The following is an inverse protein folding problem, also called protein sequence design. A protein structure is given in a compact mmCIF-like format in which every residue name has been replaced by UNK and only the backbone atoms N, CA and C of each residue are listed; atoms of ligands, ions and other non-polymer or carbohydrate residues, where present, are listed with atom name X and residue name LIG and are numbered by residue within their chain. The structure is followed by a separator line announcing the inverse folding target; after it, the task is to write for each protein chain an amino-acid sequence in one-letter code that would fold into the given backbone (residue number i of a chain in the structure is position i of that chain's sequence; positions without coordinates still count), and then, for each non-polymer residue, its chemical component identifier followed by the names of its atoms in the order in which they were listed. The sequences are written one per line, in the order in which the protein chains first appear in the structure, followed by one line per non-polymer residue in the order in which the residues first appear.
data_IF_253998934047
#
_entry.id   IF_253998934047
#
_cell.length_a   1.000
_cell.length_b   1.000
_cell.length_c   1.000
_cell.angle_alpha   90.00
_cell.angle_beta   90.00
_cell.angle_gamma   90.00
#
_symmetry.space_group_name_H-M   'P 1'
#
loop_
_entity.id
_entity.type
_entity.pdbx_description
1 polymer ?
#
# COMPACT_ATOMS: atom_id res chain seq x y z
N UNK A 1 -3.99 85.06 -40.12
CA UNK A 1 -5.36 84.07 -40.44
C UNK A 1 -6.01 83.38 -39.60
N UNK A 2 -6.94 83.74 -39.03
CA UNK A 2 -8.25 82.55 -38.29
C UNK A 2 -9.43 81.86 -39.45
N UNK A 3 -10.22 81.15 -38.89
CA UNK A 3 -10.16 80.12 -37.82
C UNK A 3 -10.95 78.85 -38.43
N UNK A 4 -11.38 77.93 -37.49
CA UNK A 4 -12.20 76.85 -37.28
C UNK A 4 -11.76 75.16 -37.67
N UNK A 5 -12.52 74.33 -37.02
CA UNK A 5 -13.46 73.73 -36.08
C UNK A 5 -14.06 72.74 -36.53
N UNK A 6 -14.73 71.44 -35.89
CA UNK A 6 -15.46 70.47 -36.65
C UNK A 6 -14.94 69.27 -37.26
N UNK A 7 -15.39 68.27 -36.19
CA UNK A 7 -16.37 67.76 -35.31
C UNK A 7 -16.24 65.95 -35.15
N UNK A 8 -15.76 65.00 -33.95
CA UNK A 8 -16.59 63.65 -33.64
C UNK A 8 -16.92 62.99 -34.88
N UNK A 9 -16.53 61.30 -33.98
CA UNK A 9 -17.61 60.85 -33.01
C UNK A 9 -16.64 59.64 -32.63
N UNK A 10 -16.49 58.87 -31.93
CA UNK A 10 -15.81 57.10 -31.67
C UNK A 10 -16.93 56.48 -31.69
N UNK A 11 -16.70 55.50 -32.74
CA UNK A 11 -17.91 54.48 -32.63
C UNK A 11 -17.92 52.92 -31.54
N UNK A 12 -18.21 53.20 -30.71
CA UNK A 12 -18.18 52.37 -29.42
C UNK A 12 -18.75 50.80 -30.43
N UNK A 13 -18.41 50.15 -30.06
CA UNK A 13 -18.35 48.77 -30.68
C UNK A 13 -19.18 47.90 -29.55
N UNK A 14 -19.80 47.76 -29.11
CA UNK A 14 -20.09 47.17 -27.74
C UNK A 14 -20.41 45.80 -28.07
N UNK A 15 -19.17 45.14 -28.08
CA UNK A 15 -19.25 43.64 -27.90
C UNK A 15 -20.06 43.01 -26.59
N UNK A 16 -21.24 42.79 -26.92
CA UNK A 16 -22.10 41.96 -26.45
C UNK A 16 -21.49 40.59 -25.95
N UNK A 17 -20.84 40.36 -24.72
CA UNK A 17 -20.81 39.11 -23.93
C UNK A 17 -21.83 38.36 -24.03
N UNK A 18 -22.25 37.55 -25.17
CA UNK A 18 -23.13 36.11 -25.29
C UNK A 18 -22.85 35.44 -23.85
N UNK A 19 -23.20 35.63 -22.35
CA UNK A 19 -23.59 34.78 -21.50
C UNK A 19 -24.53 33.69 -22.07
N UNK A 20 -23.76 32.58 -22.90
CA UNK A 20 -24.18 31.38 -23.17
C UNK A 20 -24.93 30.91 -21.66
N UNK A 21 -26.50 30.71 -21.42
CA UNK A 21 -26.84 29.91 -20.50
C UNK A 21 -25.78 28.46 -20.46
N UNK A 22 -25.25 28.01 -19.82
CA UNK A 22 -24.53 26.81 -19.01
C UNK A 22 -26.48 26.36 -18.64
N UNK A 23 -27.35 25.65 -20.08
CA UNK A 23 -28.51 25.06 -20.22
C UNK A 23 -28.40 23.19 -19.47
N UNK A 24 -28.35 23.97 -18.18
CA UNK A 24 -28.76 22.60 -16.70
C UNK A 24 -29.20 21.61 -18.01
N UNK A 25 -29.27 20.25 -18.10
CA UNK A 25 -29.72 19.36 -18.56
C UNK A 25 -30.69 18.62 -18.09
N UNK A 26 -31.26 19.57 -16.85
CA UNK A 26 -32.60 19.17 -16.41
C UNK A 26 -33.66 18.33 -17.42
N UNK A 27 -34.36 17.66 -17.36
CA UNK A 27 -35.11 16.52 -17.99
C UNK A 27 -34.66 15.72 -19.35
N UNK A 28 -33.79 15.32 -18.50
CA UNK A 28 -33.37 13.92 -19.42
C UNK A 28 -33.89 12.51 -18.14
N UNK A 29 -33.69 12.81 -17.14
CA UNK A 29 -34.68 11.51 -16.16
C UNK A 29 -35.56 12.36 -14.95
N UNK A 30 -36.00 11.53 -14.56
CA UNK A 30 -37.32 12.33 -13.39
C UNK A 30 -36.51 11.55 -12.23
N UNK A 31 -36.97 12.96 -11.08
CA UNK A 31 -36.34 12.42 -9.92
C UNK A 31 -37.81 11.72 -8.77
N UNK A 32 -37.16 10.49 -8.48
CA UNK A 32 -38.11 9.69 -7.37
C UNK A 32 -37.90 10.04 -6.00
N UNK A 33 -39.06 10.51 -5.29
CA UNK A 33 -38.47 9.84 -3.67
C UNK A 33 -39.68 8.34 -3.73
N UNK A 34 -38.59 7.81 -3.40
CA UNK A 34 -38.79 6.39 -3.05
C UNK A 34 -38.62 6.04 -1.19
N UNK A 35 -39.96 5.56 -0.52
CA UNK A 35 -40.16 4.78 0.33
C UNK A 35 -40.26 3.79 0.74
N UNK A 36 -39.16 3.24 1.32
CA UNK A 36 -39.10 1.68 0.96
C UNK A 36 -39.66 1.05 2.67
N UNK A 37 -40.14 0.06 3.03
CA UNK A 37 -40.64 -0.78 3.93
C UNK A 37 -40.04 -2.13 3.75
N UNK A 38 -39.15 -2.84 4.80
CA UNK A 38 -38.47 -4.25 4.41
C UNK A 38 -38.81 -4.39 6.27
N UNK A 39 -39.62 -5.62 5.90
CA UNK A 39 -39.96 -6.49 7.02
C UNK A 39 -38.97 -8.15 6.64
N UNK A 40 -38.15 -8.18 7.80
CA UNK A 40 -37.65 -9.97 8.02
C UNK A 40 -38.31 -10.96 8.96
N UNK A 41 -38.90 -11.53 7.73
CA UNK A 41 -39.53 -12.91 8.69
C UNK A 41 -39.02 -13.34 9.87
N UNK A 42 -39.53 -13.63 11.01
CA UNK A 42 -38.90 -14.52 12.12
C UNK A 42 -38.62 -13.06 12.97
N UNK A 43 -38.42 -11.59 12.46
CA UNK A 43 -38.07 -10.87 13.78
C UNK A 43 -39.43 -10.12 14.43
N UNK A 44 -39.43 -9.62 15.69
CA UNK A 44 -40.57 -8.81 16.21
C UNK A 44 -40.11 -7.56 16.04
N UNK A 45 -38.76 -6.86 15.44
CA UNK A 45 -38.92 -5.34 14.85
C UNK A 45 -39.44 -5.27 13.75
N UNK A 46 -40.15 -4.37 13.29
CA UNK A 46 -40.30 -3.61 11.68
C UNK A 46 -39.32 -2.34 11.67
N UNK A 47 -38.53 -2.33 10.79
CA UNK A 47 -37.49 -1.37 10.04
C UNK A 47 -38.14 -0.04 9.98
N UNK A 48 -38.04 0.97 10.62
CA UNK A 48 -38.30 2.22 10.47
C UNK A 48 -38.34 2.46 8.50
N UNK A 49 -39.67 3.19 7.78
CA UNK A 49 -39.87 3.20 6.32
C UNK A 49 -38.62 4.20 6.06
N UNK A 50 -37.80 3.91 5.02
CA UNK A 50 -36.69 4.94 4.92
C UNK A 50 -37.07 5.56 3.39
N UNK A 51 -36.44 7.16 2.83
CA UNK A 51 -37.08 7.96 2.25
C UNK A 51 -36.13 8.14 1.28
N UNK A 52 -35.78 7.76 0.08
CA UNK A 52 -34.64 8.40 -0.36
C UNK A 52 -35.23 8.97 -1.80
N UNK A 53 -34.18 9.91 -2.26
CA UNK A 53 -34.52 10.33 -3.69
C UNK A 53 -33.73 10.07 -4.76
N UNK A 54 -34.03 9.41 -5.66
CA UNK A 54 -33.22 8.63 -6.58
C UNK A 54 -33.76 8.77 -8.41
N UNK A 55 -32.61 9.58 -9.24
CA UNK A 55 -33.10 10.29 -10.37
C UNK A 55 -32.67 8.87 -11.03
N UNK A 56 -34.36 8.23 -12.06
CA UNK A 56 -34.50 7.46 -13.12
C UNK A 56 -34.49 8.18 -13.96
N UNK A 57 -33.83 7.57 -15.33
CA UNK A 57 -34.29 7.63 -17.04
C UNK A 57 -35.63 7.85 -16.92
N UNK A 58 -35.66 8.56 -17.84
CA UNK A 58 -37.30 9.70 -18.25
C UNK A 58 -38.05 8.10 -18.97
N UNK A 59 -37.74 7.46 -19.81
CA UNK A 59 -38.30 6.25 -20.70
C UNK A 59 -37.90 4.77 -20.12
N UNK A 60 -38.50 4.43 -19.08
CA UNK A 60 -37.76 3.32 -18.71
C UNK A 60 -39.58 2.06 -18.93
N UNK A 61 -39.59 1.15 -19.75
CA UNK A 61 -39.92 0.08 -19.75
C UNK A 61 -39.63 -0.68 -18.50
N UNK A 62 -40.72 -0.99 -17.44
CA UNK A 62 -40.93 -1.99 -16.13
C UNK A 62 -39.41 -2.96 -16.00
N UNK A 63 -39.46 -3.32 -17.61
CA UNK A 63 -38.14 -4.50 -17.13
C UNK A 63 -36.47 -3.50 -16.81
N UNK A 64 -36.58 -2.53 -17.60
CA UNK A 64 -35.38 -2.00 -17.29
C UNK A 64 -34.91 -1.13 -15.36
N UNK A 65 -36.26 -1.47 -15.11
CA UNK A 65 -36.13 -0.88 -13.26
C UNK A 65 -36.18 -2.09 -12.52
N UNK A 66 -35.87 -3.55 -12.99
CA UNK A 66 -35.26 -4.70 -12.44
C UNK A 66 -33.98 -4.32 -12.11
N UNK A 67 -33.24 -4.72 -10.94
CA UNK A 67 -32.11 -4.70 -10.62
C UNK A 67 -30.65 -5.62 -11.41
N UNK A 68 -30.23 -5.20 -12.58
CA UNK A 68 -29.54 -6.02 -13.05
C UNK A 68 -28.18 -5.80 -12.46
N UNK A 69 -27.72 -7.30 -12.07
CA UNK A 69 -26.00 -7.40 -11.59
C UNK A 69 -26.01 -9.08 -12.46
N UNK A 70 -24.58 -8.96 -12.62
CA UNK A 70 -23.55 -10.37 -13.41
C UNK A 70 -23.78 -11.64 -12.66
N UNK A 71 -24.25 -11.58 -11.70
CA UNK A 71 -24.71 -12.88 -11.25
C UNK A 71 -26.41 -13.42 -11.12
N UNK A 72 -27.05 -12.19 -11.46
CA UNK A 72 -28.40 -12.72 -11.31
C UNK A 72 -28.87 -12.65 -12.34
N UNK A 73 -29.91 -13.55 -12.39
CA UNK A 73 -30.93 -13.78 -13.74
C UNK A 73 -31.98 -13.47 -13.46
N UNK A 74 -32.64 -13.00 -14.26
CA UNK A 74 -34.12 -12.23 -14.17
C UNK A 74 -34.72 -13.67 -14.91
N UNK A 75 -35.57 -14.13 -14.88
CA UNK A 75 -36.94 -15.47 -15.35
C UNK A 75 -38.49 -14.74 -15.13
N UNK A 76 -39.33 -14.96 -16.02
CA UNK A 76 -40.63 -15.19 -15.82
C UNK A 76 -41.11 -13.77 -15.80
N UNK A 77 -40.77 -12.99 -16.46
CA UNK A 77 -40.99 -11.20 -16.90
C UNK A 77 -42.30 -11.19 -17.30
N UNK A 78 -43.12 -10.50 -17.22
CA UNK A 78 -44.53 -10.68 -17.10
C UNK A 78 -45.39 -9.22 -17.15
N UNK A 79 -45.55 -8.49 -18.05
CA UNK A 79 -46.44 -7.40 -18.46
C UNK A 79 -48.19 -7.77 -18.75
N UNK A 80 -48.98 -6.98 -17.74
CA UNK A 80 -50.47 -7.08 -17.86
C UNK A 80 -51.36 -6.12 -17.10
N UNK A 81 -51.32 -5.42 -18.20
CA UNK A 81 -51.92 -3.71 -18.04
C UNK A 81 -50.62 -3.44 -17.58
N UNK A 82 -51.24 -2.20 -16.46
CA UNK A 82 -50.40 -1.63 -15.39
C UNK A 82 -49.58 -2.12 -14.25
N UNK A 83 -49.40 -3.32 -14.34
CA UNK A 83 -48.73 -4.49 -13.28
C UNK A 83 -47.40 -5.14 -14.00
N UNK A 84 -46.55 -5.41 -13.37
CA UNK A 84 -45.26 -5.74 -14.48
C UNK A 84 -44.89 -7.32 -12.90
N UNK A 85 -44.64 -8.23 -12.89
CA UNK A 85 -44.22 -9.27 -12.31
C UNK A 85 -42.94 -10.09 -13.03
N UNK A 86 -41.72 -10.14 -12.21
CA UNK A 86 -40.52 -10.87 -12.56
C UNK A 86 -40.16 -11.81 -11.56
N UNK A 87 -39.24 -13.10 -11.41
CA UNK A 87 -38.63 -13.83 -10.66
C UNK A 87 -37.17 -13.29 -11.21
N UNK A 88 -36.11 -12.96 -9.90
CA UNK A 88 -34.82 -13.12 -9.96
C UNK A 88 -34.17 -14.07 -9.43
N UNK A 89 -33.10 -14.40 -9.85
CA UNK A 89 -32.44 -15.87 -9.08
C UNK A 89 -30.64 -15.22 -9.47
N UNK A 90 -30.19 -14.93 -8.15
CA UNK A 90 -29.10 -14.55 -8.30
C UNK A 90 -28.13 -15.90 -7.71
N UNK A 91 -26.60 -16.24 -8.07
CA UNK A 91 -26.57 -17.25 -8.07
C UNK A 91 -24.32 -16.67 -7.38
N UNK A 92 -23.91 -17.56 -6.48
CA UNK A 92 -22.67 -17.20 -6.15
C UNK A 92 -22.39 -17.70 -4.31
N UNK A 93 -21.78 -16.84 -4.14
CA UNK A 93 -21.38 -16.80 -2.46
C UNK A 93 -22.66 -16.55 -1.82
N UNK A 94 -23.36 -15.89 -2.23
CA UNK A 94 -24.81 -15.47 -1.24
C UNK A 94 -25.90 -15.93 -2.17
N UNK A 95 -26.15 -16.99 -2.49
CA UNK A 95 -27.30 -17.44 -3.27
C UNK A 95 -28.93 -16.81 -3.01
N UNK A 96 -29.54 -16.01 -4.03
CA UNK A 96 -31.21 -15.51 -3.06
C UNK A 96 -31.88 -15.46 -4.52
N UNK A 97 -33.37 -15.67 -4.10
CA UNK A 97 -34.44 -16.02 -5.10
C UNK A 97 -35.00 -14.27 -4.36
N UNK A 98 -35.27 -13.77 -5.40
CA UNK A 98 -36.70 -12.65 -5.37
C UNK A 98 -37.73 -12.70 -6.10
N UNK A 99 -39.12 -12.32 -5.79
CA UNK A 99 -39.74 -12.29 -6.78
C UNK A 99 -40.77 -11.03 -6.56
N UNK A 100 -40.74 -10.10 -7.16
CA UNK A 100 -41.24 -8.53 -7.30
C UNK A 100 -42.71 -8.62 -8.17
N UNK A 101 -42.79 -7.76 -7.76
CA UNK A 101 -44.35 -7.10 -8.66
C UNK A 101 -44.16 -5.49 -8.31
N UNK A 102 -44.65 -5.16 -9.72
CA UNK A 102 -44.10 -3.34 -9.87
C UNK A 102 -45.72 -3.30 -10.71
N UNK A 103 -46.05 -2.24 -9.54
CA UNK A 103 -47.51 -1.82 -10.07
C UNK A 103 -47.38 -0.07 -10.57
N UNK A 104 -47.58 0.54 -11.90
CA UNK A 104 -47.71 1.54 -12.01
C UNK A 104 -49.23 2.31 -12.01
N UNK A 105 -48.67 3.16 -10.97
CA UNK A 105 -50.20 4.26 -10.55
C UNK A 105 -50.56 5.14 -11.23
N UNK A 106 -49.99 5.79 -12.09
CA UNK A 106 -50.03 6.84 -12.84
C UNK A 106 -48.60 7.31 -13.47
N UNK A 107 -48.85 8.07 -14.30
CA UNK A 107 -47.31 8.54 -15.02
C UNK A 107 -46.30 9.36 -14.19
N UNK A 108 -46.59 9.63 -13.13
CA UNK A 108 -45.74 10.35 -11.67
C UNK A 108 -45.57 9.35 -10.61
N UNK A 109 -46.23 8.20 -10.46
CA UNK A 109 -46.45 7.21 -9.14
C UNK A 109 -46.16 5.46 -9.19
N UNK A 110 -45.64 4.97 -8.41
CA UNK A 110 -45.37 3.60 -8.72
C UNK A 110 -45.19 3.35 -7.21
N UNK A 111 -45.78 1.72 -7.49
CA UNK A 111 -45.40 0.75 -6.13
C UNK A 111 -45.04 -0.57 -6.63
N UNK A 112 -43.84 -0.90 -6.29
CA UNK A 112 -43.91 -2.44 -5.63
C UNK A 112 -43.73 -3.13 -4.34
N UNK A 113 -43.45 -4.41 -5.11
CA UNK A 113 -43.35 -5.34 -3.72
C UNK A 113 -42.57 -6.14 -4.44
N UNK A 114 -41.72 -6.72 -3.11
CA UNK A 114 -40.79 -7.45 -3.47
C UNK A 114 -40.49 -8.96 -2.12
N UNK A 115 -40.77 -10.39 -2.35
CA UNK A 115 -40.28 -11.23 -1.78
C UNK A 115 -38.72 -11.83 -1.72
N UNK A 116 -37.90 -11.57 -1.02
CA UNK A 116 -36.52 -12.32 -1.12
C UNK A 116 -36.29 -13.83 -0.45
N UNK A 117 -36.02 -14.61 -0.69
CA UNK A 117 -35.36 -15.75 0.13
C UNK A 117 -33.69 -15.88 -0.32
N UNK A 118 -33.03 -15.76 0.54
CA UNK A 118 -31.49 -16.24 0.54
C UNK A 118 -31.11 -16.85 1.76
N UNK A 119 -29.59 -16.94 1.64
CA UNK A 119 -28.85 -17.63 2.79
C UNK A 119 -27.66 -16.55 3.21
N UNK A 120 -27.66 -16.06 4.22
CA UNK A 120 -26.32 -15.78 4.89
C UNK A 120 -26.20 -16.18 5.96
N UNK A 121 -24.31 -16.72 5.92
CA UNK A 121 -24.00 -17.79 7.21
C UNK A 121 -24.67 -18.82 7.65
N UNK A 122 -25.24 -19.43 6.10
CA UNK A 122 -26.19 -20.67 6.38
C UNK A 122 -27.36 -20.61 7.23
N UNK A 123 -27.84 -19.57 7.57
CA UNK A 123 -29.64 -19.34 8.08
C UNK A 123 -29.97 -18.85 6.73
N UNK A 124 -31.22 -19.53 6.65
CA UNK A 124 -32.46 -18.80 5.66
C UNK A 124 -32.78 -17.25 6.37
N UNK A 125 -32.61 -16.48 5.44
CA UNK A 125 -33.39 -15.25 5.27
C UNK A 125 -34.42 -15.31 4.15
N UNK A 126 -35.55 -14.59 5.06
CA UNK A 126 -36.48 -14.26 4.15
C UNK A 126 -37.10 -12.83 4.42
N UNK A 127 -37.10 -12.37 3.60
CA UNK A 127 -37.28 -10.43 3.31
C UNK A 127 -38.51 -10.02 2.67
N UNK A 128 -40.28 -9.45 3.22
CA UNK A 128 -41.03 -8.74 2.59
C UNK A 128 -40.65 -7.33 2.20
N UNK A 129 -40.31 -6.92 0.83
CA UNK A 129 -40.10 -5.29 1.06
C UNK A 129 -41.07 -4.57 -0.14
N UNK A 130 -41.63 -3.48 0.28
CA UNK A 130 -42.29 -2.63 -0.40
C UNK A 130 -42.01 -1.15 -0.44
N UNK A 131 -42.28 -1.12 -1.73
CA UNK A 131 -42.00 0.39 -2.23
C UNK A 131 -42.51 1.63 -3.39
N UNK A 132 -42.76 2.51 -2.23
CA UNK A 132 -43.66 3.45 -3.29
C UNK A 132 -43.30 4.76 -3.50
N UNK A 133 -43.06 4.62 -4.98
CA UNK A 133 -42.27 5.85 -5.59
C UNK A 133 -43.41 6.66 -6.38
N UNK A 134 -42.36 8.12 -5.93
CA UNK A 134 -43.59 9.51 -6.73
C UNK A 134 -42.21 10.25 -6.84
N UNK A 135 -42.64 10.63 -8.17
CA UNK A 135 -42.01 11.66 -9.00
C UNK A 135 -42.15 13.28 -8.57
N UNK A 136 -41.10 13.56 -7.89
CA UNK A 136 -40.62 15.07 -7.58
C UNK A 136 -40.68 16.21 -8.21
N UNK A 137 -39.22 15.99 -9.36
CA UNK A 137 -39.36 16.38 -10.62
C UNK A 137 -38.74 15.62 -11.32
N UNK A 138 -38.05 16.94 -12.42
CA UNK A 138 -37.36 16.54 -13.54
C UNK A 138 -35.62 16.56 -12.85
N UNK A 139 -34.90 15.47 -13.60
CA UNK A 139 -33.29 15.37 -12.87
C UNK A 139 -32.42 15.15 -14.61
N UNK A 140 -31.25 15.61 -13.93
CA UNK A 140 -30.25 15.23 -14.74
C UNK A 140 -29.62 13.96 -14.84
N UNK A 141 -30.41 13.12 -15.67
CA UNK A 141 -29.89 11.55 -15.55
C UNK A 141 -28.14 11.86 -15.67
N UNK A 142 -27.43 12.34 -16.29
CA UNK A 142 -26.20 12.33 -16.50
C UNK A 142 -25.28 12.67 -15.31
N UNK A 143 -25.50 13.24 -14.67
CA UNK A 143 -24.99 13.48 -13.18
C UNK A 143 -25.82 13.32 -11.45
N UNK A 144 -27.10 13.51 -12.14
CA UNK A 144 -27.49 13.12 -11.06
C UNK A 144 -28.28 11.75 -10.13
N UNK A 145 -28.29 10.51 -11.52
CA UNK A 145 -28.29 9.06 -11.09
C UNK A 145 -27.24 8.19 -10.35
N UNK A 146 -27.83 7.52 -9.54
CA UNK A 146 -27.27 6.74 -8.90
C UNK A 146 -25.42 6.12 -8.88
N UNK A 147 -25.57 5.87 -10.21
CA UNK A 147 -24.29 5.95 -11.05
C UNK A 147 -23.56 6.85 -11.29
N UNK A 148 -24.13 7.94 -11.38
CA UNK A 148 -22.99 9.53 -11.80
C UNK A 148 -22.60 9.92 -10.39
N UNK A 149 -23.79 10.14 -9.34
CA UNK A 149 -23.07 10.20 -7.74
C UNK A 149 -22.13 9.48 -7.73
N UNK A 150 -22.32 7.85 -7.68
CA UNK A 150 -21.26 7.08 -7.09
C UNK A 150 -19.59 6.93 -8.13
N UNK A 151 -19.40 7.52 -9.40
CA UNK A 151 -18.56 7.66 -9.84
C UNK A 151 -17.59 9.01 -9.41
N UNK A 152 -18.65 9.99 -9.09
CA UNK A 152 -18.13 11.46 -8.77
C UNK A 152 -17.81 11.51 -7.31
N UNK A 153 -18.33 10.44 -6.85
CA UNK A 153 -17.90 10.10 -4.97
C UNK A 153 -16.27 9.47 -5.61
N UNK A 154 -16.33 8.60 -6.32
CA UNK A 154 -15.35 7.76 -6.34
C UNK A 154 -14.12 8.54 -6.94
N UNK A 155 -14.43 9.18 -7.52
CA UNK A 155 -13.61 10.42 -7.74
C UNK A 155 -13.01 11.18 -6.77
N UNK A 156 -13.89 11.94 -6.44
CA UNK A 156 -13.29 12.32 -4.72
C UNK A 156 -12.91 11.39 -4.32
N UNK A 157 -12.85 10.66 -3.54
CA UNK A 157 -12.21 9.66 -3.11
C UNK A 157 -10.56 9.27 -3.42
N UNK A 158 -10.44 9.30 -4.67
CA UNK A 158 -9.59 8.95 -5.29
C UNK A 158 -8.16 10.30 -5.55
N UNK A 159 -9.08 11.46 -5.84
CA UNK A 159 -8.46 12.73 -5.63
C UNK A 159 -8.12 12.70 -4.18
N UNK A 160 -8.91 12.63 -2.78
CA UNK A 160 -8.53 12.91 -1.60
C UNK A 160 -7.35 12.19 -1.26
N UNK A 161 -7.10 11.07 -1.96
CA UNK A 161 -5.65 9.80 -1.81
C UNK A 161 -4.48 10.72 -2.03
N UNK A 162 -5.19 11.52 -3.09
CA UNK A 162 -3.77 11.90 -3.67
C UNK A 162 -3.41 13.33 -3.12
N UNK A 163 -3.60 13.71 -1.71
CA UNK A 163 -3.12 14.80 -0.94
C UNK A 163 -1.91 14.18 -0.34
N UNK A 164 -2.11 13.04 -0.10
CA UNK A 164 -0.73 12.29 0.49
C UNK A 164 -0.65 10.90 -0.23
N UNK A 165 0.17 10.94 -1.30
CA UNK A 165 0.41 10.14 -2.25
C UNK A 165 1.61 8.61 -1.65
N UNK A 166 0.90 8.21 -0.86
CA UNK A 166 1.83 7.02 -0.30
C UNK A 166 1.85 6.07 -0.74
N UNK A 167 3.00 5.43 -0.96
CA UNK A 167 3.30 3.84 -1.60
C UNK A 167 2.03 2.86 -1.53
N UNK A 168 1.95 2.43 0.23
CA UNK A 168 1.02 1.83 0.37
C UNK A 168 -0.57 1.46 0.32
N UNK A 169 -0.93 2.58 -0.71
CA UNK A 169 -2.38 2.91 -1.29
C UNK A 169 -1.98 2.47 -2.94
N UNK A 170 -0.64 2.21 -3.54
CA UNK A 170 -0.53 2.26 -4.78
C UNK A 170 -1.44 1.30 -6.07
N UNK A 171 -2.39 0.19 -4.48
CA UNK A 171 -2.47 -0.68 -5.51
C UNK A 171 -4.25 -0.34 -6.28
N UNK A 172 -4.19 0.90 -5.07
CA UNK A 172 -6.04 1.24 -5.61
C UNK A 172 -5.66 2.46 -7.36
N UNK A 173 -4.40 2.60 -7.58
CA UNK A 173 -4.25 3.65 -9.06
C UNK A 173 -3.61 2.29 -10.03
N UNK A 174 -3.09 1.83 -9.57
CA UNK A 174 -1.81 0.90 -10.65
C UNK A 174 -1.85 -0.49 -10.18
N UNK A 175 -2.66 -1.16 -9.47
CA UNK A 175 -2.63 -2.53 -8.98
C UNK A 175 -3.85 -2.83 -10.51
N UNK A 176 -4.18 -4.69 -10.83
CA UNK A 176 -4.90 -4.80 -11.80
C UNK A 176 -6.35 -4.63 -11.84
N UNK A 177 -7.07 -4.75 -10.19
CA UNK A 177 -8.25 -3.78 -9.63
C UNK A 177 -8.50 -2.40 -9.75
N UNK A 178 -7.51 -1.23 -9.82
CA UNK A 178 -7.38 -0.26 -9.70
C UNK A 178 -8.44 0.48 -9.72
N UNK A 179 -9.45 1.28 -9.02
CA UNK A 179 -10.58 1.98 -8.78
C UNK A 179 -10.06 3.14 -9.05
N UNK A 180 -8.84 3.67 -9.14
CA UNK A 180 -8.64 4.87 -9.77
C UNK A 180 -7.68 5.12 -10.87
N UNK A 181 -8.00 4.32 -11.76
CA UNK A 181 -6.78 3.92 -13.14
C UNK A 181 -6.79 5.82 -13.58
N UNK A 182 -8.01 6.02 -13.48
CA UNK A 182 -8.28 7.68 -14.51
C UNK A 182 -7.01 8.33 -13.84
N UNK A 183 -7.03 8.56 -12.30
CA UNK A 183 -5.52 9.51 -11.25
C UNK A 183 -4.33 8.50 -11.63
N UNK A 184 -3.82 7.99 -12.26
CA UNK A 184 -2.42 7.10 -11.98
C UNK A 184 -1.38 7.27 -12.30
N UNK A 185 -1.53 8.34 -13.78
CA UNK A 185 -0.33 9.65 -13.39
C UNK A 185 -0.32 10.65 -12.74
N UNK A 186 -1.13 11.34 -11.68
CA UNK A 186 -0.92 12.00 -10.98
C UNK A 186 -0.81 11.49 -9.70
N UNK A 187 -0.81 10.04 -9.47
CA UNK A 187 -0.56 9.46 -8.26
C UNK A 187 0.68 9.17 -8.48
N UNK A 188 1.45 8.66 -9.40
CA UNK A 188 2.78 8.16 -9.88
C UNK A 188 4.09 8.94 -9.62
N UNK A 189 3.49 10.63 -10.33
CA UNK A 189 4.28 11.41 -10.30
C UNK A 189 4.54 11.90 -8.91
N UNK A 190 3.59 12.24 -8.46
CA UNK A 190 3.43 13.04 -6.67
C UNK A 190 4.24 12.09 -5.79
N UNK A 191 3.65 10.45 -6.05
CA UNK A 191 4.41 9.68 -5.29
C UNK A 191 6.22 9.45 -5.47
N UNK A 192 5.91 9.09 -6.56
CA UNK A 192 7.82 8.82 -7.09
C UNK A 192 8.80 10.33 -6.52
N UNK A 193 8.24 11.36 -7.03
CA UNK A 193 9.15 12.98 -6.51
C UNK A 193 8.69 12.99 -4.86
N UNK A 194 8.07 12.84 -4.17
CA UNK A 194 8.29 12.63 -2.93
C UNK A 194 9.31 11.70 -2.13
N UNK A 195 9.06 10.24 -2.74
CA UNK A 195 9.28 8.80 -1.79
C UNK A 195 11.01 8.44 -2.90
N UNK A 196 11.41 8.73 -3.66
CA UNK A 196 12.67 8.40 -4.67
C UNK A 196 13.38 9.31 -3.49
N UNK A 197 13.73 8.95 -2.35
CA UNK A 197 14.87 9.59 -1.68
C UNK A 197 15.41 8.83 -0.41
N UNK A 198 16.83 9.51 -0.25
CA UNK A 198 17.80 7.91 0.23
C UNK A 198 17.22 7.98 1.61
N UNK A 199 16.64 9.18 2.71
CA UNK A 199 15.80 8.70 3.79
C UNK A 199 14.23 7.66 3.76
N UNK A 200 13.90 8.24 2.84
CA UNK A 200 12.58 7.36 2.89
C UNK A 200 13.03 5.87 2.30
N UNK A 201 13.99 5.89 1.16
CA UNK A 201 13.95 3.97 0.76
C UNK A 201 14.52 3.22 1.85
N UNK A 202 15.72 4.37 2.69
CA UNK A 202 16.29 3.45 4.21
C UNK A 202 15.27 3.44 5.62
N UNK A 203 14.68 4.14 5.49
CA UNK A 203 13.87 3.76 6.59
C UNK A 203 12.49 2.75 5.85
N UNK A 204 12.03 3.09 5.20
CA UNK A 204 10.94 1.69 4.45
C UNK A 204 11.92 0.16 4.40
N UNK A 205 12.94 0.33 3.63
CA UNK A 205 13.44 -0.67 3.98
C UNK A 205 13.95 -1.69 5.32
N UNK A 206 13.96 -0.74 6.25
CA UNK A 206 13.95 -1.85 7.47
C UNK A 206 13.01 -2.30 7.70
N UNK A 207 11.94 -1.60 7.54
CA UNK A 207 10.34 -1.69 7.89
C UNK A 207 10.24 -3.56 7.23
N UNK A 208 10.74 -3.14 6.06
CA UNK A 208 10.60 -3.95 4.58
C UNK A 208 11.22 -5.63 4.88
N UNK A 209 12.23 -5.48 5.74
CA UNK A 209 13.00 -6.60 6.56
C UNK A 209 12.26 -7.28 7.63
N UNK A 210 11.99 -6.57 8.13
CA UNK A 210 10.87 -7.11 8.96
C UNK A 210 9.16 -7.92 8.78
N UNK A 211 8.65 -7.31 7.54
CA UNK A 211 7.76 -7.64 7.24
C UNK A 211 7.42 -9.22 6.97
N UNK A 212 6.40 -9.69 6.89
CA UNK A 212 6.25 -11.27 6.28
C UNK A 212 6.13 -11.26 5.06
N UNK A 213 6.98 -12.74 4.30
CA UNK A 213 7.03 -12.74 2.84
C UNK A 213 5.55 -13.17 2.38
N UNK A 214 5.59 -12.20 0.78
CA UNK A 214 4.47 -11.79 -0.02
C UNK A 214 3.62 -10.87 0.16
N UNK A 215 4.02 -9.97 1.05
CA UNK A 215 3.30 -8.68 1.14
C UNK A 215 3.79 -7.53 0.22
N UNK A 216 3.05 -6.87 -0.77
CA UNK A 216 3.43 -5.67 -1.50
C UNK A 216 4.20 -4.61 -0.85
N UNK A 217 5.53 -4.42 -1.38
CA UNK A 217 6.36 -3.50 -0.64
C UNK A 217 6.33 -1.76 -1.39
N UNK A 218 7.08 -0.84 -1.09
CA UNK A 218 7.18 0.45 -1.61
C UNK A 218 7.54 -0.17 -2.93
N UNK A 219 8.77 -0.55 -2.98
CA UNK A 219 9.71 -1.11 -4.40
C UNK A 219 8.56 -1.75 -5.75
N UNK A 220 7.34 -2.00 -5.05
CA UNK A 220 6.20 -2.76 -5.79
C UNK A 220 5.47 -1.60 -6.54
N UNK A 221 5.47 -0.71 -5.28
CA UNK A 221 4.53 0.68 -5.89
C UNK A 221 5.57 1.61 -6.71
N UNK A 222 6.53 1.38 -6.58
CA UNK A 222 7.50 2.05 -7.57
C UNK A 222 7.31 1.48 -8.88
N UNK A 223 7.45 -0.03 -9.12
CA UNK A 223 7.75 -0.51 -10.15
C UNK A 223 5.92 0.11 -11.26
N UNK A 224 5.34 0.00 -10.53
CA UNK A 224 3.83 0.22 -10.94
C UNK A 224 3.85 1.51 -11.30
N UNK A 225 4.48 2.61 -10.66
CA UNK A 225 4.99 3.33 -11.38
C UNK A 225 5.92 3.80 -12.42
N UNK A 226 6.22 2.45 -12.49
CA UNK A 226 7.49 2.61 -14.02
C UNK A 226 9.23 3.15 -13.32
N UNK A 227 9.14 3.12 -11.96
CA UNK A 227 9.87 3.17 -11.59
C UNK A 227 10.81 1.80 -11.07
N UNK A 228 11.88 1.47 -11.93
CA UNK A 228 12.19 0.17 -11.38
C UNK A 228 13.68 0.49 -10.15
N UNK A 229 13.84 -0.38 -9.28
CA UNK A 229 15.15 -0.54 -7.75
C UNK A 229 16.07 -0.05 -8.59
N UNK A 230 16.14 -0.22 -9.67
CA UNK A 230 17.65 0.44 -10.08
C UNK A 230 17.95 1.81 -10.67
N UNK A 231 16.76 1.84 -11.12
CA UNK A 231 16.81 3.45 -11.37
C UNK A 231 16.24 4.59 -10.17
N UNK A 232 15.65 3.78 -9.47
CA UNK A 232 15.28 4.70 -8.11
C UNK A 232 16.83 4.81 -7.41
N UNK A 233 17.58 3.70 -7.25
CA UNK A 233 19.09 3.65 -6.95
C UNK A 233 19.64 4.65 -7.61
N UNK A 234 19.81 4.79 -8.61
CA UNK A 234 20.74 5.57 -9.87
C UNK A 234 20.36 6.84 -9.42
N UNK A 235 19.41 7.00 -9.01
CA UNK A 235 18.81 8.50 -8.40
C UNK A 235 19.27 9.28 -7.47
N UNK A 236 19.29 7.97 -6.63
CA UNK A 236 19.16 8.75 -4.60
C UNK A 236 20.91 8.21 -4.52
N UNK A 237 21.58 7.19 -4.97
CA UNK A 237 22.86 7.21 -4.60
C UNK A 237 23.81 8.70 -4.75
N UNK A 238 24.04 9.29 -5.79
CA UNK A 238 24.31 10.47 -6.02
C UNK A 238 24.30 11.49 -4.89
N UNK A 239 23.03 11.45 -4.13
CA UNK A 239 22.20 12.52 -3.04
C UNK A 239 23.14 11.88 -2.17
N UNK A 240 23.15 10.56 -1.45
CA UNK A 240 23.46 9.79 -0.42
C UNK A 240 25.14 10.00 -0.13
N UNK A 241 25.61 10.33 -1.32
CA UNK A 241 27.43 10.18 -1.67
C UNK A 241 27.40 11.81 -1.25
N UNK A 242 27.22 12.55 -1.98
CA UNK A 242 26.86 13.90 -1.46
C UNK A 242 26.81 14.90 0.23
N UNK A 243 25.57 13.76 0.59
CA UNK A 243 25.44 13.96 2.00
C UNK A 243 25.79 13.38 3.14
N UNK A 244 27.08 12.39 2.68
CA UNK A 244 27.99 11.45 3.46
C UNK A 244 26.89 10.58 3.99
N UNK A 245 25.60 10.39 3.66
CA UNK A 245 24.57 9.30 4.18
C UNK A 245 25.24 8.13 4.33
N UNK A 246 26.25 7.63 4.68
CA UNK A 246 26.76 6.04 4.93
C UNK A 246 25.70 4.91 5.03
N UNK A 247 24.97 5.18 6.18
CA UNK A 247 24.04 4.31 5.75
C UNK A 247 23.41 3.94 5.23
N UNK A 248 22.98 4.40 4.03
CA UNK A 248 22.12 4.49 3.06
C UNK A 248 23.27 3.71 2.03
N UNK A 249 24.14 4.53 1.80
CA UNK A 249 25.41 4.16 1.13
C UNK A 249 26.28 2.46 0.94
N UNK A 250 26.38 2.42 2.00
CA UNK A 250 26.61 0.83 3.13
C UNK A 250 25.02 -0.19 2.24
N UNK A 251 24.48 0.24 2.31
CA UNK A 251 23.15 -0.78 2.26
C UNK A 251 22.57 -0.86 0.34
N UNK A 252 22.95 0.29 0.14
CA UNK A 252 21.98 0.28 -1.51
C UNK A 252 22.94 1.03 -2.47
N UNK A 253 24.21 1.48 -2.43
CA UNK A 253 25.07 1.84 -3.14
C UNK A 253 26.69 1.25 -3.17
N UNK A 254 26.75 -0.24 -3.43
CA UNK A 254 28.06 -0.45 -3.14
C UNK A 254 29.15 -0.44 -4.18
N UNK A 255 28.79 0.02 -5.46
CA UNK A 255 30.12 0.88 -6.03
C UNK A 255 30.61 2.63 -5.65
N UNK A 256 29.70 3.35 -5.00
CA UNK A 256 30.26 4.54 -3.82
C UNK A 256 30.87 3.79 -2.57
N UNK A 257 30.94 2.40 -2.37
CA UNK A 257 31.26 2.41 -1.11
C UNK A 257 33.13 2.30 -1.04
N UNK A 258 33.50 2.06 -2.03
CA UNK A 258 35.16 2.27 -2.09
C UNK A 258 35.51 4.00 -1.49
N UNK A 259 34.92 4.60 -2.60
CA UNK A 259 34.98 5.95 -2.79
C UNK A 259 34.46 6.45 -1.47
N UNK A 260 33.54 5.82 -0.55
CA UNK A 260 32.92 6.45 0.77
C UNK A 260 34.03 6.54 1.47
N UNK A 261 34.45 5.37 2.03
CA UNK A 261 35.30 4.91 2.62
C UNK A 261 36.48 5.56 2.41
N UNK A 262 37.46 5.85 0.80
CA UNK A 262 38.45 6.92 0.74
C UNK A 262 38.36 8.01 1.31
N UNK A 263 37.11 8.59 1.31
CA UNK A 263 36.69 10.19 1.87
C UNK A 263 36.18 10.02 3.02
N UNK A 264 35.99 8.90 4.20
CA UNK A 264 35.73 9.12 5.43
C UNK A 264 36.86 9.46 6.62
N UNK A 265 36.31 10.49 7.32
CA UNK A 265 37.30 11.15 8.45
C UNK A 265 37.20 9.36 9.66
N UNK A 266 38.32 9.18 10.04
CA UNK A 266 38.75 8.05 10.91
C UNK A 266 38.08 9.24 12.13
N UNK A 267 38.19 10.12 12.26
CA UNK A 267 38.10 10.65 13.84
C UNK A 267 36.40 10.65 13.98
N UNK A 268 35.64 11.71 12.36
CA UNK A 268 34.22 11.55 13.08
C UNK A 268 33.34 10.64 12.63
N UNK A 269 33.53 9.69 11.80
CA UNK A 269 32.98 8.80 10.72
C UNK A 269 33.45 7.25 11.42
N UNK A 270 33.71 7.04 12.59
CA UNK A 270 34.27 5.95 13.26
C UNK A 270 33.78 4.60 12.83
N UNK A 271 32.27 5.28 12.96
CA UNK A 271 31.47 3.68 13.22
C UNK A 271 31.31 3.00 11.87
N UNK A 272 31.03 3.94 10.72
CA UNK A 272 30.76 3.77 9.21
C UNK A 272 32.18 2.94 8.68
N UNK A 273 33.63 3.77 9.26
CA UNK A 273 34.90 3.36 8.82
C UNK A 273 35.35 1.56 9.58
N UNK A 274 34.47 1.89 11.24
CA UNK A 274 35.22 0.10 11.87
C UNK A 274 34.06 -0.66 10.88
N UNK A 275 32.70 0.08 10.44
CA UNK A 275 31.95 -1.45 10.58
C UNK A 275 31.74 -1.85 8.64
N UNK A 276 32.16 -0.49 7.67
CA UNK A 276 31.85 -0.76 6.42
C UNK A 276 33.47 -0.72 5.67
N UNK A 277 34.58 -0.29 6.24
CA UNK A 277 35.49 -0.29 5.92
C UNK A 277 36.66 -0.69 6.43
N UNK A 278 37.06 -2.13 6.52
CA UNK A 278 37.95 -3.05 7.15
C UNK A 278 39.54 -2.89 6.76
N UNK A 279 39.74 -2.64 5.83
CA UNK A 279 41.37 -2.55 5.44
C UNK A 279 41.35 -0.62 5.74
N UNK A 280 40.72 0.41 5.99
CA UNK A 280 41.24 1.35 5.97
C UNK A 280 41.09 1.45 7.88
N UNK A 281 40.30 0.68 8.22
CA UNK A 281 39.73 0.68 9.82
C UNK A 281 41.21 0.20 10.69
N UNK A 282 41.59 -0.68 9.71
CA UNK A 282 43.42 -2.01 10.34
C UNK A 282 44.39 -1.02 10.20
N UNK A 283 44.53 0.02 8.93
CA UNK A 283 45.44 1.08 7.98
C UNK A 283 45.49 2.28 9.89
N UNK A 284 44.09 2.44 10.37
CA UNK A 284 43.90 3.60 10.68
C UNK A 284 44.14 3.11 12.40
N UNK A 285 43.97 1.85 12.72
CA UNK A 285 44.31 1.29 14.12
C UNK A 285 45.76 1.13 14.41
N UNK A 286 46.37 1.06 13.30
CA UNK A 286 47.88 0.53 13.56
C UNK A 286 48.41 1.91 13.78
N UNK A 287 47.99 3.05 13.24
CA UNK A 287 48.13 4.80 13.05
C UNK A 287 48.05 5.08 14.20
N UNK A 288 46.91 5.00 14.61
CA UNK A 288 46.10 6.00 15.75
C UNK A 288 46.15 5.07 16.97
N UNK A 289 45.98 4.08 17.04
CA UNK A 289 45.68 3.09 18.37
C UNK A 289 46.42 2.27 19.19
N UNK A 290 47.57 1.85 17.92
CA UNK A 290 48.58 0.84 18.67
C UNK A 290 50.05 1.81 19.64
N UNK A 291 50.15 1.16 20.02
CA UNK A 291 50.67 1.31 21.48
C UNK A 291 51.10 2.78 22.36
N UNK A 292 49.34 3.20 22.21
CA UNK A 292 49.03 4.00 23.69
C UNK A 292 48.64 3.27 24.88
N UNK A 293 48.64 3.71 25.74
CA UNK A 293 48.05 3.42 27.17
C UNK A 293 46.38 4.61 27.13
N UNK A 294 45.91 3.84 28.26
CA UNK A 294 44.30 4.26 28.13
C UNK A 294 44.42 5.78 28.62
N UNK A 295 45.11 6.38 28.97
CA UNK A 295 44.99 7.85 29.54
C UNK A 295 45.33 8.57 27.94
N UNK A 296 46.34 8.40 27.28
CA UNK A 296 47.11 8.75 26.43
C UNK A 296 46.12 9.09 24.94
N UNK A 297 45.30 7.35 25.27
CA UNK A 297 44.01 7.21 24.06
C UNK A 297 42.84 7.87 23.90
N UNK A 298 42.22 8.42 25.64
CA UNK A 298 41.25 9.39 25.75
C UNK A 298 41.56 10.85 25.16
N UNK A 299 42.72 11.15 25.69
CA UNK A 299 42.97 12.82 25.05
C UNK A 299 42.98 13.03 23.33
N UNK A 300 43.00 12.10 22.65
CA UNK A 300 43.06 11.37 21.09
C UNK A 300 41.78 11.92 20.15
N UNK A 301 42.25 13.04 19.72
CA UNK A 301 40.71 13.05 18.66
C UNK A 301 40.28 11.16 18.16
N UNK A 302 40.92 10.51 18.17
CA UNK A 302 40.65 9.25 17.61
C UNK A 302 40.26 8.20 19.40
N UNK A 303 40.14 9.05 19.49
CA UNK A 303 39.43 7.93 21.08
C UNK A 303 38.37 7.13 20.95
N UNK A 304 37.39 7.71 20.38
CA UNK A 304 36.04 7.09 19.79
C UNK A 304 36.43 5.96 18.61
N UNK A 305 37.30 6.39 17.95
CA UNK A 305 37.55 5.03 16.74
C UNK A 305 38.22 3.53 17.22
N UNK A 306 39.28 4.55 18.09
CA UNK A 306 39.92 2.77 18.93
C UNK A 306 39.22 2.30 19.94
N UNK A 307 38.20 3.24 20.64
CA UNK A 307 37.59 2.51 21.52
C UNK A 307 36.31 1.50 20.66
N UNK A 308 35.74 1.90 20.00
CA UNK A 308 35.09 1.26 18.67
C UNK A 308 35.49 0.10 17.79
N UNK A 309 37.06 0.42 17.16
CA UNK A 309 37.80 -0.59 16.75
C UNK A 309 38.27 -1.98 17.84
N UNK A 310 38.09 -1.56 19.10
CA UNK A 310 39.14 -3.04 19.98
C UNK A 310 37.79 -3.55 20.64
N UNK A 311 36.17 -2.77 20.75
CA UNK A 311 35.22 -3.32 20.39
C UNK A 311 35.02 -4.67 20.05
N UNK A 312 34.64 -4.17 18.56
CA UNK A 312 34.26 -4.94 17.47
C UNK A 312 35.28 -5.90 17.09
N UNK A 313 37.02 -6.19 17.66
CA UNK A 313 37.74 -7.46 17.78
C UNK A 313 37.25 -8.00 19.18
N UNK A 314 37.19 -7.27 19.81
CA UNK A 314 36.54 -8.15 20.77
C UNK A 314 35.09 -9.13 20.83
N UNK A 315 34.57 -8.73 20.18
CA UNK A 315 33.00 -9.36 19.55
C UNK A 315 33.39 -10.50 18.64
N UNK A 316 34.45 -10.08 17.88
CA UNK A 316 34.65 -11.16 16.93
C UNK A 316 35.55 -12.06 17.37
N UNK A 317 35.97 -12.04 18.54
CA UNK A 317 37.19 -13.07 19.28
C UNK A 317 36.27 -14.03 20.09
N UNK A 318 35.53 -13.04 20.21
CA UNK A 318 34.38 -14.13 20.96
C UNK A 318 33.38 -14.86 20.58
N UNK A 319 33.21 -14.42 19.14
CA UNK A 319 32.33 -15.26 18.26
C UNK A 319 33.05 -16.32 18.09
N UNK A 320 34.45 -16.29 17.58
CA UNK A 320 35.65 -17.07 17.17
C UNK A 320 35.51 -18.09 18.08
N UNK A 321 35.70 -17.88 19.32
CA UNK A 321 36.03 -18.55 20.20
C UNK A 321 35.21 -19.42 20.97
N UNK A 322 33.95 -18.90 20.33
CA UNK A 322 32.40 -19.49 20.91
C UNK A 322 31.80 -20.62 19.89
N UNK A 323 32.73 -20.73 19.05
CA UNK A 323 32.30 -22.00 17.93
C UNK A 323 33.25 -23.50 18.50
N UNK A 324 32.58 -24.52 18.82
CA UNK A 324 33.20 -25.74 19.29
C UNK A 324 34.15 -26.19 17.85
N UNK A 325 35.58 -26.12 18.60
CA UNK A 325 36.74 -26.38 17.81
C UNK A 325 35.99 -27.88 17.15
N UNK A 326 35.65 -27.93 16.23
CA UNK A 326 36.11 -28.73 14.90
C UNK A 326 37.14 -29.99 15.79
N UNK A 327 37.24 -30.97 15.98
CA UNK A 327 38.11 -31.89 16.37
C UNK A 327 39.68 -31.26 15.68
N UNK A 328 40.36 -31.16 16.39
CA UNK A 328 41.99 -31.17 15.78
C UNK A 328 42.18 -32.11 15.20
N UNK A 329 42.44 -32.80 14.22
CA UNK A 329 42.81 -33.57 13.75
C UNK A 329 44.34 -33.80 14.45
N UNK A 330 44.28 -35.04 15.82
CA UNK A 330 45.49 -35.40 16.44
C UNK A 330 46.54 -35.86 15.74
N UNK A 331 47.57 -34.64 15.37
CA UNK A 331 48.83 -35.06 14.76
C UNK A 331 49.48 -35.97 16.17
N UNK A 332 49.28 -37.36 16.66
CA UNK A 332 49.62 -37.79 17.46
C UNK A 332 51.55 -37.39 18.05
N UNK A 333 51.42 -37.28 19.10
CA UNK A 333 52.67 -36.99 19.70
C UNK A 333 53.72 -38.46 20.34
N UNK A 334 54.39 -38.55 19.84
CA UNK A 334 55.21 -40.03 19.97
C UNK A 334 55.38 -40.03 21.48
N UNK A 335 55.04 -41.76 21.71
CA UNK A 335 54.63 -41.92 23.13
C UNK A 335 56.40 -42.28 23.80
N UNK A 336 55.91 -41.61 24.68
CA UNK A 336 57.29 -42.42 25.37
C UNK A 336 57.21 -43.52 26.41
N UNK A 337 57.85 -44.27 26.84
CA UNK A 337 58.11 -45.49 27.21
C UNK A 337 57.50 -45.07 28.51
N UNK A 338 56.59 -45.84 29.23
CA UNK A 338 56.03 -45.49 30.22
C UNK A 338 57.22 -46.32 31.60
N UNK A 339 57.81 -46.32 32.51
CA UNK A 339 58.23 -47.26 33.20
C UNK A 339 57.39 -47.91 34.00
N UNK A 340 57.38 -49.19 34.40
CA UNK A 340 57.08 -50.39 34.82
C UNK A 340 56.37 -50.30 36.25
N UNK A 341 55.10 -49.99 36.68
CA UNK A 341 54.81 -49.66 38.08
C UNK A 341 54.75 -50.78 38.82
N UNK A 342 54.73 -50.55 40.65
CA UNK A 342 55.11 -51.34 41.97
C UNK A 342 54.27 -52.54 41.19
N UNK A 343 53.31 -52.06 40.91
CA UNK A 343 52.04 -53.51 40.69
C UNK A 343 52.57 -54.59 39.74
N UNK A 344 53.16 -54.24 38.58
CA UNK A 344 54.17 -54.97 37.55
C UNK A 344 55.25 -55.52 38.05
N UNK A 345 56.01 -55.31 39.16
CA UNK A 345 57.07 -55.64 39.63
C UNK A 345 57.12 -56.63 41.28
N UNK A 346 55.50 -56.39 41.44
CA UNK A 346 55.78 -57.51 42.36
C UNK A 346 54.56 -58.77 41.33
N UNK A 347 53.99 -58.53 40.52
CA UNK A 347 53.37 -59.96 39.36
C UNK A 347 54.35 -60.68 39.39
N UNK A 348 55.71 -59.87 38.20
CA UNK A 348 57.18 -60.60 38.33
C UNK A 348 57.90 -61.06 39.13
N UNK A 349 57.63 -60.72 40.52
CA UNK A 349 58.39 -61.48 41.70
C UNK A 349 57.47 -62.69 41.99
N UNK A 350 56.16 -62.47 41.68
CA UNK A 350 55.32 -64.13 42.31
C UNK A 350 55.61 -64.99 41.00
N UNK A 351 55.75 -64.69 39.94
CA UNK A 351 55.61 -65.46 38.65
C UNK A 351 57.29 -66.52 39.29
N UNK A 352 58.13 -65.67 39.31
CA UNK A 352 59.63 -66.63 39.80
C UNK A 352 59.79 -67.33 40.84
N UNK A 353 58.50 -67.56 41.62
CA UNK A 353 58.93 -68.38 42.87
C UNK A 353 58.21 -69.38 43.04
N UNK A 354 57.03 -69.37 42.06
CA UNK A 354 55.94 -70.42 41.59
C UNK A 354 56.14 -71.21 40.78
N UNK A 355 57.62 -72.14 40.83
CA UNK A 355 57.99 -72.95 39.62
C UNK A 355 58.94 -74.14 40.20
#
# INVERSE_FOLDING_TARGET
MTPHRFVAIPALVLCLLAAAPALAQSGTGNLYRVTTRTEMVGMPFQMPAQTVEVCGPKNQASEKMVPHDENCTVSDFRVSGNKSSYTMTCRGQNPMTAKGEFEQLGPDAYRGKMHMVGSSDGERIEMNMTFDGKKIRDCDYATESPEAQGKAMLARTCDDLLTQPDPAVYLQFAGPDAICTSHKKRYCDAMLARHVTPAYILGAGQNLAAAPAGMPSFWDAFAACGMSRQAALAKTCPAAGKARDYAFITEYCPDLLAKACNEADVARDAEFVVASCPAQAQAAAAKHCAGRDFTALRASPHAGFCSRYAAGSLQQRNRDGAQPAAPADETKPAEEPKKPTWRDRVRSARDLIGG
#
